data_IF_432850248157
#
_entry.id   IF_432850248157
#
_cell.length_a   1.000
_cell.length_b   1.000
_cell.length_c   1.000
_cell.angle_alpha   90.00
_cell.angle_beta   90.00
_cell.angle_gamma   90.00
#
_symmetry.space_group_name_H-M   'P 1'
#
loop_
_entity.id
_entity.type
_entity.pdbx_description
1 polymer ?
#
# COMPACT_ATOMS: atom_id res chain seq x y z
N UNK A 1 9.14 -3.95 18.52
CA UNK A 1 8.99 -4.34 17.01
C UNK A 1 8.87 -5.81 16.72
N UNK A 2 7.12 -6.01 16.28
CA UNK A 2 7.53 -7.98 16.03
C UNK A 2 8.06 -8.05 15.04
N UNK A 3 9.00 -9.25 15.02
CA UNK A 3 9.38 -9.59 13.55
C UNK A 3 8.65 -9.63 12.21
N UNK A 4 7.11 -10.24 12.61
CA UNK A 4 6.17 -9.90 11.36
C UNK A 4 6.57 -8.54 10.68
N UNK A 5 6.21 -7.41 11.45
CA UNK A 5 5.92 -6.44 10.76
C UNK A 5 7.04 -5.95 10.17
N UNK A 6 8.62 -6.47 10.73
CA UNK A 6 10.07 -6.51 9.29
C UNK A 6 9.33 -6.63 8.34
N UNK A 7 9.27 -8.23 8.72
CA UNK A 7 8.90 -9.33 7.30
C UNK A 7 8.26 -9.11 6.73
N UNK A 8 6.88 -8.21 6.86
CA UNK A 8 5.73 -7.51 5.84
C UNK A 8 6.55 -6.51 5.19
N UNK A 9 7.02 -5.71 5.82
CA UNK A 9 7.79 -4.55 5.24
C UNK A 9 8.76 -4.60 3.92
N UNK A 10 9.65 -5.61 4.20
CA UNK A 10 10.56 -6.55 3.48
C UNK A 10 9.63 -6.96 2.42
N UNK A 11 9.02 -7.40 2.59
CA UNK A 11 8.06 -8.28 1.39
C UNK A 11 7.63 -7.15 0.41
N UNK A 12 7.00 -6.21 0.77
CA UNK A 12 6.61 -4.83 0.14
C UNK A 12 8.02 -4.67 -1.26
N UNK A 13 8.77 -4.35 0.35
CA UNK A 13 10.33 -3.75 0.09
C UNK A 13 10.82 -4.40 -1.53
N UNK A 14 10.86 -5.79 -1.52
CA UNK A 14 11.05 -6.60 -2.54
C UNK A 14 10.38 -6.52 -3.83
N UNK A 15 9.14 -6.59 -3.64
CA UNK A 15 8.19 -6.48 -5.16
C UNK A 15 8.28 -4.87 -5.57
N UNK A 16 8.29 -3.94 -4.82
CA UNK A 16 8.55 -2.27 -5.36
C UNK A 16 9.74 -2.67 -6.05
N UNK A 17 10.53 -3.38 -5.59
CA UNK A 17 12.29 -3.27 -6.62
C UNK A 17 11.82 -4.49 -7.61
N UNK A 18 11.08 -6.00 -7.78
CA UNK A 18 11.55 -6.89 -8.74
C UNK A 18 10.57 -6.81 -9.33
N UNK A 19 9.48 -5.82 -9.21
CA UNK A 19 8.10 -5.84 -10.13
C UNK A 19 7.88 -4.44 -11.10
N UNK A 20 8.95 -3.90 -10.56
CA UNK A 20 8.64 -2.06 -10.95
C UNK A 20 8.36 -2.55 -12.60
N UNK A 21 8.12 -1.58 -13.29
CA UNK A 21 7.28 -1.43 -14.44
C UNK A 21 7.19 -0.04 -14.96
N UNK A 22 8.11 0.62 -15.85
CA UNK A 22 8.45 2.37 -16.15
C UNK A 22 7.59 3.04 -14.87
N UNK A 23 6.57 3.82 -15.32
CA UNK A 23 5.34 4.59 -14.74
C UNK A 23 4.57 3.91 -14.45
N UNK A 24 4.14 2.51 -14.58
CA UNK A 24 3.07 1.70 -14.80
C UNK A 24 3.01 1.33 -13.21
N UNK A 25 4.10 0.30 -12.27
CA UNK A 25 4.06 -0.43 -11.34
C UNK A 25 5.73 0.53 -11.12
N UNK A 26 5.16 1.45 -9.96
CA UNK A 26 6.38 2.01 -8.49
C UNK A 26 6.18 1.92 -7.11
N UNK A 27 4.65 1.47 -6.90
CA UNK A 27 4.23 1.51 -5.65
C UNK A 27 4.16 0.14 -5.22
N UNK A 28 4.28 -0.53 -3.72
CA UNK A 28 3.73 -1.99 -3.54
C UNK A 28 2.97 -1.84 -2.08
N UNK A 29 2.01 -3.07 -2.08
CA UNK A 29 1.96 -3.13 -0.48
C UNK A 29 1.78 -4.85 -0.30
N UNK A 30 2.19 -4.89 0.36
CA UNK A 30 2.19 -6.47 1.61
C UNK A 30 1.02 -6.65 2.29
N UNK A 31 0.11 -7.05 2.32
CA UNK A 31 -0.98 -7.47 3.72
C UNK A 31 -0.22 -8.64 4.50
N UNK A 32 -1.21 -8.99 5.96
CA UNK A 32 -1.03 -9.96 6.51
C UNK A 32 -2.40 -10.72 6.87
N UNK A 33 -2.59 -12.06 6.23
CA UNK A 33 -4.06 -12.24 7.31
C UNK A 33 -3.54 -12.46 8.70
N UNK A 34 -4.65 -12.91 9.50
CA UNK A 34 -4.73 -13.90 10.96
C UNK A 34 -3.72 -15.34 10.85
N UNK A 35 -4.33 -15.74 9.88
CA UNK A 35 -3.63 -17.29 9.28
C UNK A 35 -2.18 -16.89 8.91
N UNK A 36 -1.82 -15.54 8.74
CA UNK A 36 -0.06 -15.83 8.39
C UNK A 36 0.29 -15.83 7.12
N UNK A 37 -0.59 -15.83 6.15
CA UNK A 37 -0.02 -15.33 5.08
C UNK A 37 -0.23 -14.40 4.45
N UNK A 38 0.87 -13.42 3.81
CA UNK A 38 1.11 -12.55 3.05
C UNK A 38 0.78 -12.66 1.50
N UNK A 39 0.32 -11.70 1.36
CA UNK A 39 -0.16 -11.15 0.43
C UNK A 39 0.56 -10.00 -0.60
N UNK A 40 0.79 -9.89 -1.73
CA UNK A 40 1.31 -8.43 -2.32
C UNK A 40 0.35 -7.94 -3.63
N UNK A 41 1.08 -6.76 -3.68
CA UNK A 41 0.10 -6.00 -4.72
C UNK A 41 0.95 -5.03 -5.41
N UNK A 42 0.81 -4.27 -6.50
CA UNK A 42 1.50 -3.45 -7.18
C UNK A 42 0.74 -2.44 -7.78
N UNK A 43 0.88 -0.97 -7.86
CA UNK A 43 -0.10 0.11 -8.28
C UNK A 43 -0.76 -0.31 -9.93
N UNK A 44 -0.89 0.12 -9.97
CA UNK A 44 -1.54 -0.01 -11.69
C UNK A 44 -1.81 1.59 -11.94
N UNK A 45 -0.98 2.04 -12.66
CA UNK A 45 -1.25 3.43 -13.63
C UNK A 45 -1.55 3.50 -15.18
N UNK A 46 -2.44 4.52 -15.21
CA UNK A 46 -2.69 4.94 -16.71
C UNK A 46 -2.34 5.73 -16.75
N UNK A 47 -0.98 5.92 -18.09
CA UNK A 47 -0.43 6.99 -18.76
C UNK A 47 -0.92 7.69 -20.22
N UNK A 48 -0.57 8.68 -19.98
CA UNK A 48 -1.04 8.80 -21.73
C UNK A 48 -1.78 10.10 -21.90
N UNK A 49 -2.28 11.13 -21.68
CA UNK A 49 -2.59 12.10 -21.72
C UNK A 49 -1.76 13.69 -21.57
N UNK A 50 -1.54 14.68 -22.57
CA UNK A 50 -0.88 16.03 -22.36
C UNK A 50 -0.30 16.31 -20.92
N UNK A 51 -1.31 16.06 -20.03
CA UNK A 51 -0.72 15.83 -18.70
C UNK A 51 0.33 15.06 -17.93
N UNK A 52 0.87 13.49 -18.51
CA UNK A 52 1.97 12.58 -18.54
C UNK A 52 2.84 12.92 -18.91
N UNK A 53 3.69 14.48 -18.93
CA UNK A 53 5.22 14.46 -18.96
C UNK A 53 5.12 15.89 -17.60
N UNK A 54 3.85 16.13 -16.93
CA UNK A 54 4.24 17.35 -16.05
C UNK A 54 3.90 16.88 -14.78
N UNK A 55 5.14 16.18 -13.98
CA UNK A 55 5.28 16.03 -12.62
C UNK A 55 5.08 14.62 -12.24
N UNK A 56 6.41 13.98 -12.09
CA UNK A 56 6.32 12.43 -11.91
C UNK A 56 6.20 12.88 -10.28
N UNK A 57 6.71 13.79 -9.74
CA UNK A 57 6.65 14.82 -8.05
C UNK A 57 5.62 15.05 -7.65
N UNK A 58 4.56 15.12 -8.34
CA UNK A 58 3.74 15.09 -7.07
C UNK A 58 2.70 13.70 -6.90
N UNK A 59 3.66 12.56 -6.52
CA UNK A 59 2.70 11.45 -6.04
C UNK A 59 2.39 10.80 -5.33
N UNK A 60 1.42 12.27 -4.12
CA UNK A 60 0.52 12.35 -3.11
C UNK A 60 -1.00 12.00 -3.28
N UNK A 61 -1.52 12.07 -4.92
CA UNK A 61 -2.32 11.74 -5.27
C UNK A 61 -2.78 9.88 -5.32
N UNK A 62 -4.24 10.02 -4.97
CA UNK A 62 -4.55 8.49 -5.43
C UNK A 62 -4.09 8.14 -6.87
N UNK A 63 -3.77 6.68 -7.25
CA UNK A 63 -3.95 6.24 -7.98
C UNK A 63 -5.49 6.04 -8.91
N UNK A 64 -6.39 6.20 -7.88
CA UNK A 64 -7.70 6.79 -8.93
C UNK A 64 -7.55 7.94 -9.08
N UNK A 65 -7.15 9.27 -8.94
CA UNK A 65 -7.22 10.39 -9.94
C UNK A 65 -6.51 10.20 -11.25
N UNK A 66 -5.84 9.33 -11.00
CA UNK A 66 -4.99 9.04 -12.80
C UNK A 66 -5.46 8.15 -13.63
N UNK A 67 -7.39 7.02 -13.02
CA UNK A 67 -8.05 6.39 -14.18
C UNK A 67 -7.43 4.83 -13.55
N UNK A 68 -6.51 4.61 -12.47
CA UNK A 68 -5.55 3.72 -11.71
C UNK A 68 -6.26 2.80 -10.66
N UNK A 69 -5.18 2.07 -9.93
CA UNK A 69 -5.20 1.16 -8.67
C UNK A 69 -4.16 1.60 -7.94
N UNK A 70 -4.37 1.65 -6.46
CA UNK A 70 -3.69 1.34 -5.88
C UNK A 70 -3.03 0.17 -5.53
N UNK A 71 -1.51 0.10 -4.81
CA UNK A 71 -0.99 -0.98 -4.86
C UNK A 71 -1.74 -1.84 -3.53
N UNK A 72 -2.49 -0.90 -2.77
CA UNK A 72 -3.40 -1.48 -1.13
C UNK A 72 -4.40 -2.14 -1.80
N UNK A 73 -5.12 -1.30 -2.96
CA UNK A 73 -6.22 -2.37 -3.58
C UNK A 73 -6.16 -3.70 -4.30
N UNK A 74 -4.87 -3.81 -4.94
CA UNK A 74 -4.60 -4.92 -5.64
C UNK A 74 -3.67 -5.82 -4.38
N UNK A 75 -3.49 -5.60 -3.76
CA UNK A 75 -3.07 -6.56 -2.59
C UNK A 75 -4.25 -6.81 -1.68
N UNK A 76 -5.31 -6.18 -1.04
CA UNK A 76 -6.12 -6.59 -0.73
C UNK A 76 -7.20 -8.06 -1.94
N UNK A 77 -7.43 -7.21 -2.94
CA UNK A 77 -8.14 -8.03 -4.11
C UNK A 77 -7.34 -9.35 -4.12
N UNK A 78 -5.86 -9.10 -4.29
CA UNK A 78 -5.31 -10.74 -4.43
C UNK A 78 -5.56 -11.25 -3.07
N UNK A 79 -5.92 -10.87 -2.17
CA UNK A 79 -6.28 -11.67 -0.74
C UNK A 79 -7.53 -12.58 -0.78
N UNK A 80 -8.35 -11.39 -1.19
CA UNK A 80 -10.10 -11.68 -1.31
C UNK A 80 -10.05 -13.12 -2.51
N UNK A 81 -9.24 -12.80 -3.43
CA UNK A 81 -9.36 -14.05 -4.52
C UNK A 81 -8.89 -15.22 -3.78
N UNK A 82 -7.67 -15.20 -2.75
CA UNK A 82 -7.01 -16.14 -2.24
C UNK A 82 -8.25 -16.78 -1.25
N UNK A 83 -9.55 -16.41 -1.07
CA UNK A 83 -10.13 -17.09 0.26
C UNK A 83 -10.34 -16.51 1.52
N UNK A 84 -8.97 -15.25 1.23
CA UNK A 84 -9.19 -14.72 2.88
C UNK A 84 -10.06 -13.34 3.01
N UNK A 85 -10.32 -13.48 4.15
CA UNK A 85 -11.60 -12.76 4.42
C UNK A 85 -11.74 -11.33 5.59
N UNK A 86 -10.46 -11.79 6.09
CA UNK A 86 -10.12 -10.57 7.30
C UNK A 86 -8.22 -10.78 6.86
N UNK A 87 -7.98 -8.81 7.44
CA UNK A 87 -6.62 -8.88 7.52
C UNK A 87 -6.24 -8.14 8.66
N UNK A 88 -4.94 -8.00 8.46
CA UNK A 88 -4.35 -8.39 10.60
C UNK A 88 -3.38 -6.79 10.08
N UNK A 89 -2.65 -6.94 9.36
CA UNK A 89 -1.81 -5.67 8.83
C UNK A 89 -1.05 -5.32 7.40
N UNK A 90 -1.51 -4.43 7.14
CA UNK A 90 -0.88 -3.70 5.60
C UNK A 90 0.09 -3.09 5.55
N UNK A 91 1.51 -2.98 4.70
CA UNK A 91 2.35 -1.74 4.58
C UNK A 91 2.14 -1.74 3.42
N UNK A 92 2.42 0.08 2.68
CA UNK A 92 2.75 0.41 1.45
C UNK A 92 4.01 0.91 1.07
N UNK A 93 4.89 0.78 0.29
CA UNK A 93 6.17 0.97 0.01
C UNK A 93 6.84 1.53 -1.17
N UNK A 94 7.03 3.16 -1.77
CA UNK A 94 7.12 2.86 -2.70
C UNK A 94 9.08 3.36 -2.88
N UNK A 95 9.39 4.36 -3.68
CA UNK A 95 10.72 4.36 -4.03
C UNK A 95 11.69 3.15 -3.70
N UNK A 96 11.59 2.13 -4.81
CA UNK A 96 11.83 1.34 -5.16
C UNK A 96 12.16 0.34 -3.86
N UNK A 97 11.33 0.43 -2.86
CA UNK A 97 11.30 -0.48 -1.69
C UNK A 97 12.23 0.21 -0.54
N UNK A 98 12.54 1.94 -0.78
CA UNK A 98 12.70 2.90 0.10
C UNK A 98 12.53 3.51 1.31
N UNK A 99 10.99 3.65 0.62
CA UNK A 99 9.85 4.71 1.17
C UNK A 99 9.00 4.04 1.51
N UNK A 100 8.57 3.58 3.33
CA UNK A 100 7.53 3.39 3.47
C UNK A 100 6.36 4.73 2.72
N UNK A 101 5.08 4.56 2.40
CA UNK A 101 3.79 5.26 2.33
C UNK A 101 2.96 5.00 2.76
N UNK A 102 2.05 6.46 3.48
CA UNK A 102 0.66 6.09 3.83
C UNK A 102 0.15 6.17 2.77
N UNK A 103 -1.16 4.89 3.05
CA UNK A 103 -2.21 5.12 2.21
C UNK A 103 -2.65 6.06 1.54
N UNK A 104 -3.22 7.01 0.44
CA UNK A 104 -4.00 7.72 0.16
C UNK A 104 -5.22 8.02 0.95
N UNK A 105 -5.94 8.80 0.55
CA UNK A 105 -7.61 8.77 1.43
C UNK A 105 -8.34 8.13 1.04
N UNK A 106 -8.59 7.82 -0.64
CA UNK A 106 -9.21 6.72 -0.95
C UNK A 106 -8.79 5.21 -0.19
N UNK A 107 -7.57 4.98 -0.34
CA UNK A 107 -7.63 3.92 0.08
C UNK A 107 -7.50 3.71 1.76
N UNK A 108 -7.12 4.60 2.26
CA UNK A 108 -7.70 4.72 4.11
C UNK A 108 -9.06 4.38 4.06
N UNK A 109 -10.02 5.39 3.32
CA UNK A 109 -11.29 5.23 3.51
C UNK A 109 -11.70 3.58 3.07
N UNK A 110 -11.43 3.04 2.04
CA UNK A 110 -11.83 2.06 1.58
C UNK A 110 -11.39 0.47 3.10
N UNK A 111 -10.02 0.72 3.55
CA UNK A 111 -9.72 -0.15 4.26
C UNK A 111 -10.19 -0.17 5.35
N UNK A 112 -10.82 1.34 5.97
CA UNK A 112 -11.44 1.42 6.98
C UNK A 112 -12.55 1.27 7.09
N UNK A 113 -13.60 1.08 6.02
CA UNK A 113 -15.00 0.69 5.59
C UNK A 113 -14.80 -0.92 5.51
N UNK A 114 -13.84 -1.42 5.41
CA UNK A 114 -13.93 -3.17 4.99
C UNK A 114 -13.13 -3.46 6.19
N UNK A 115 -12.36 -2.89 6.91
CA UNK A 115 -11.43 -4.02 7.90
C UNK A 115 -11.13 -2.96 8.79
N UNK A 116 -12.08 -2.21 10.02
CA UNK A 116 -11.71 -1.65 10.60
C UNK A 116 -10.75 -1.07 11.59
N UNK A 117 -10.37 -2.91 11.65
CA UNK A 117 -9.23 -3.02 12.90
C UNK A 117 -7.90 -3.40 12.14
N UNK A 118 -7.50 -3.15 10.85
CA UNK A 118 -6.35 -3.28 10.27
C UNK A 118 -5.60 -2.59 10.80
N UNK A 119 -4.26 -2.91 10.98
CA UNK A 119 -3.22 -1.82 11.32
C UNK A 119 -2.24 -1.62 10.48
N UNK A 120 -1.97 -0.71 10.14
CA UNK A 120 -1.13 0.21 9.55
C UNK A 120 -0.09 0.30 9.93
N UNK A 121 0.89 -0.45 8.90
CA UNK A 121 2.53 0.26 9.28
C UNK A 121 3.16 1.90 8.24
N UNK A 122 3.58 2.80 9.31
CA UNK A 122 3.96 3.88 9.14
C UNK A 122 5.37 4.37 9.49
N UNK A 123 5.99 5.36 8.95
CA UNK A 123 7.28 5.89 9.36
C UNK A 123 8.26 5.64 8.68
N UNK A 124 9.59 5.34 8.89
CA UNK A 124 10.10 4.72 8.12
C UNK A 124 11.04 3.41 8.33
N UNK A 125 11.49 3.06 6.96
CA UNK A 125 11.65 1.46 7.39
C UNK A 125 12.37 1.03 8.40
N UNK A 126 13.54 2.07 9.18
CA UNK A 126 14.41 2.12 10.23
C UNK A 126 13.65 2.48 11.38
N UNK A 127 12.73 3.17 11.67
CA UNK A 127 11.58 3.46 12.80
C UNK A 127 10.31 3.36 12.21
N UNK A 128 9.66 2.23 12.02
CA UNK A 128 8.68 2.14 11.82
C UNK A 128 7.43 1.83 12.79
N UNK A 129 6.72 2.11 12.98
CA UNK A 129 5.13 2.32 13.95
C UNK A 129 3.83 1.73 13.29
N UNK A 130 3.38 1.24 13.92
CA UNK A 130 1.75 0.61 13.52
C UNK A 130 0.25 1.36 14.40
N UNK A 131 -0.70 2.22 13.80
CA UNK A 131 -1.67 2.54 13.89
C UNK A 131 -2.49 1.51 13.58
N UNK A 132 -3.93 1.25 13.78
CA UNK A 132 -5.44 0.82 13.42
C UNK A 132 -5.46 1.70 12.41
N UNK A 133 -6.40 1.85 11.13
CA UNK A 133 -6.49 2.30 9.91
C UNK A 133 -7.83 3.27 10.42
N UNK A 134 -8.54 3.08 11.48
CA UNK A 134 -9.52 4.01 12.36
C UNK A 134 -9.03 4.96 12.90
N UNK A 135 -7.56 5.31 13.68
CA UNK A 135 -6.83 5.92 14.37
C UNK A 135 -6.15 6.95 13.04
N UNK A 136 -5.93 5.94 12.02
CA UNK A 136 -5.21 7.20 11.17
C UNK A 136 -5.80 7.78 10.34
N UNK A 137 -7.22 7.35 10.63
CA UNK A 137 -8.72 8.48 9.60
C UNK A 137 -8.70 9.61 10.21
N UNK A 138 -8.56 9.54 11.18
CA UNK A 138 -9.12 10.78 12.15
C UNK A 138 -8.00 11.75 12.24
N UNK A 139 -6.47 11.29 11.77
CA UNK A 139 -5.43 12.42 11.32
C UNK A 139 -5.89 13.13 10.39
N UNK A 140 -5.99 14.92 10.34
CA UNK A 140 -5.83 15.80 9.13
C UNK A 140 -4.79 16.17 9.19
N UNK A 141 -4.38 15.90 7.70
CA UNK A 141 -3.08 15.99 7.15
C UNK A 141 -2.45 17.74 7.37
#
# INVERSE_FOLDING_TARGET
MELTERALIQAAAAVARLRRHGDRHTVAAAVLSPDGRVFTGVDVRRGGGPAGIAGAERAAGSAADVGGACAEVVAVGTAATQGVRELRTIVTVGDRGRQVREPCADCRRLLAELFPDLRIILGTPEEPYVMTVAELSVRQP
#
